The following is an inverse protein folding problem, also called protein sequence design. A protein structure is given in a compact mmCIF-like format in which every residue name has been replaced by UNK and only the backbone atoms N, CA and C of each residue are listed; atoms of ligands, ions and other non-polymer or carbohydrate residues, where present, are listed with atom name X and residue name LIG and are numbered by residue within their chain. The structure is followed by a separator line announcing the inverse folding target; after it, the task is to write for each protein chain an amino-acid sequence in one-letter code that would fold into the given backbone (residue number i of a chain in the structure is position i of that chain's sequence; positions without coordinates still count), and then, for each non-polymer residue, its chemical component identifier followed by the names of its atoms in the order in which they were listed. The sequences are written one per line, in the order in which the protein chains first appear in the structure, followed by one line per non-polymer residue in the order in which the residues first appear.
data_IF_389026115714
#
_entry.id   IF_389026115714
#
_cell.length_a   1.000
_cell.length_b   1.000
_cell.length_c   1.000
_cell.angle_alpha   90.00
_cell.angle_beta   90.00
_cell.angle_gamma   90.00
#
_symmetry.space_group_name_H-M   'P 1'
#
loop_
_entity.id
_entity.type
_entity.pdbx_description
1 polymer ?
#
# COMPACT_ATOMS: atom_id res chain seq x y z
N UNK A 1 -10.85 -11.94 9.22
CA UNK A 1 -10.98 -10.89 7.98
C UNK A 1 -9.98 -11.25 7.15
N UNK A 2 -9.70 -10.67 6.06
CA UNK A 2 -9.56 -10.94 4.93
C UNK A 2 -8.53 -9.70 4.64
N UNK A 3 -7.69 -9.68 5.22
CA UNK A 3 -6.47 -8.27 4.96
C UNK A 3 -6.47 -7.96 3.79
N UNK A 4 -6.64 -6.98 3.54
CA UNK A 4 -6.28 -6.00 2.04
C UNK A 4 -4.73 -5.99 1.40
N UNK A 5 -4.58 -5.82 0.92
CA UNK A 5 -3.08 -5.51 0.35
C UNK A 5 -2.82 -3.95 -0.07
N UNK A 6 -2.10 -3.37 0.95
CA UNK A 6 -1.68 -1.99 1.19
C UNK A 6 -0.32 -1.39 0.83
N UNK A 7 0.18 -0.67 0.04
CA UNK A 7 1.57 -0.23 0.01
C UNK A 7 1.82 0.95 0.87
N UNK A 8 2.66 0.22 2.03
CA UNK A 8 3.59 0.85 2.88
C UNK A 8 4.49 2.12 2.96
N UNK A 9 4.04 3.04 2.73
CA UNK A 9 4.30 4.70 2.79
C UNK A 9 5.67 4.62 4.08
N UNK A 10 5.11 4.97 5.26
CA UNK A 10 5.78 5.39 6.55
C UNK A 10 7.21 4.48 6.34
N UNK A 11 8.28 4.87 7.36
CA UNK A 11 9.51 4.65 7.00
C UNK A 11 9.36 3.25 8.34
N UNK A 12 10.06 2.55 8.27
CA UNK A 12 10.78 1.04 9.20
C UNK A 12 10.55 1.67 10.51
N UNK A 13 11.17 2.68 11.06
CA UNK A 13 11.16 2.45 12.58
C UNK A 13 10.30 3.70 12.60
N UNK A 14 9.26 4.19 12.18
CA UNK A 14 8.00 4.38 12.31
C UNK A 14 7.31 3.46 12.93
N UNK A 15 7.22 2.12 12.12
CA UNK A 15 6.39 1.83 12.55
C UNK A 15 6.41 0.85 13.13
N UNK A 16 7.87 0.25 13.57
CA UNK A 16 7.63 -0.58 14.66
C UNK A 16 7.80 0.39 16.28
N UNK A 17 8.18 1.55 16.24
CA UNK A 17 8.35 2.54 17.49
C UNK A 17 6.20 2.62 17.83
N UNK A 18 5.73 2.91 16.55
CA UNK A 18 3.89 2.42 17.39
C UNK A 18 3.12 1.72 16.60
N UNK A 19 3.31 0.76 16.32
CA UNK A 19 2.66 -0.17 15.78
C UNK A 19 1.83 -0.18 14.75
N UNK A 20 1.89 0.97 14.29
CA UNK A 20 1.20 1.88 12.83
C UNK A 20 1.87 1.46 11.74
N UNK A 21 0.98 2.28 10.90
CA UNK A 21 1.28 2.05 9.47
C UNK A 21 0.53 3.44 8.96
N UNK A 22 1.54 4.28 7.82
CA UNK A 22 1.12 5.18 7.25
C UNK A 22 1.10 4.56 5.54
N UNK A 23 0.16 4.22 4.83
CA UNK A 23 -0.28 3.15 3.88
C UNK A 23 -1.27 3.56 2.84
N UNK A 24 -1.26 3.33 1.47
CA UNK A 24 -1.91 3.71 0.59
C UNK A 24 -2.43 1.99 -0.09
N UNK A 25 -3.93 2.18 -0.42
CA UNK A 25 -4.65 0.94 -0.80
C UNK A 25 -4.49 0.62 -1.73
N UNK A 26 -4.50 -0.80 -2.05
CA UNK A 26 -4.23 -1.03 -3.60
C UNK A 26 -5.71 -2.04 -3.86
N UNK A 27 -5.66 -1.63 -4.99
CA UNK A 27 -7.48 -1.98 -5.64
C UNK A 27 -7.01 -2.65 -6.80
N UNK A 28 -7.80 -4.14 -7.05
CA UNK A 28 -8.09 -4.88 -8.61
C UNK A 28 -8.74 -3.54 -9.75
N UNK A 29 -9.15 -2.83 -9.37
CA UNK A 29 -10.22 -1.68 -10.28
C UNK A 29 -9.01 -0.26 -10.56
N UNK A 30 -8.83 -0.45 -11.73
CA UNK A 30 -7.97 0.85 -12.05
C UNK A 30 -8.90 1.79 -12.59
N UNK A 31 -8.93 2.75 -12.08
CA UNK A 31 -10.17 3.97 -12.68
C UNK A 31 -9.18 4.92 -13.61
N UNK A 32 -7.82 4.85 -14.19
CA UNK A 32 -7.09 5.67 -15.09
C UNK A 32 -7.31 7.30 -14.35
N UNK A 33 -7.09 7.80 -12.98
CA UNK A 33 -7.01 8.86 -12.65
C UNK A 33 -5.67 8.98 -12.30
N UNK A 34 -4.94 10.27 -12.22
CA UNK A 34 -3.39 10.70 -11.93
C UNK A 34 -3.02 10.61 -10.61
N UNK A 35 -3.59 10.02 -9.74
CA UNK A 35 -3.69 9.55 -8.81
C UNK A 35 -3.35 8.22 -8.33
N UNK A 36 -3.05 6.96 -9.48
CA UNK A 36 -3.23 5.53 -9.26
C UNK A 36 -1.36 5.04 -9.66
N UNK A 37 -0.81 4.39 -8.90
CA UNK A 37 0.35 4.07 -9.51
C UNK A 37 0.04 2.34 -9.93
N UNK A 38 -0.13 2.12 -11.50
CA UNK A 38 -0.43 0.53 -11.57
C UNK A 38 1.01 -0.21 -10.99
N UNK A 39 0.74 -1.37 -10.63
CA UNK A 39 1.80 -2.46 -9.93
C UNK A 39 2.10 -3.09 -11.56
N UNK A 40 2.99 -3.44 -11.20
CA UNK A 40 3.85 -4.14 -12.10
C UNK A 40 3.19 -5.35 -12.46
N UNK A 41 3.50 -6.06 -13.60
CA UNK A 41 2.94 -7.40 -14.18
C UNK A 41 3.40 -8.56 -13.66
N UNK A 42 4.59 -8.21 -13.09
CA UNK A 42 6.06 -9.01 -12.50
C UNK A 42 5.04 -9.81 -10.96
N UNK A 43 4.28 -8.50 -10.49
CA UNK A 43 4.07 -8.82 -9.06
C UNK A 43 2.38 -9.95 -8.91
N UNK A 44 2.86 -11.07 -8.18
CA UNK A 44 1.61 -11.35 -7.68
C UNK A 44 0.07 -10.60 -7.66
N UNK A 45 0.30 -9.09 -7.05
CA UNK A 45 -1.11 -8.66 -6.80
C UNK A 45 -0.71 -7.89 -7.96
N UNK A 46 -2.31 -7.50 -8.33
CA UNK A 46 -2.82 -7.10 -9.49
C UNK A 46 -3.68 -5.19 -9.74
N UNK A 47 -3.42 -4.56 -10.10
CA UNK A 47 -4.40 -3.46 -10.19
C UNK A 47 -3.16 -2.40 -9.93
N UNK A 48 -3.78 -1.17 -8.43
CA UNK A 48 -2.95 -0.14 -8.61
C UNK A 48 -3.09 0.27 -7.26
N UNK A 49 -2.42 1.24 -6.59
CA UNK A 49 -1.59 1.59 -5.59
C UNK A 49 -2.47 3.28 -5.90
N UNK A 50 -3.74 3.59 -4.83
CA UNK A 50 -4.39 4.37 -4.98
C UNK A 50 -3.70 5.56 -3.84
N UNK A 51 -3.18 6.78 -4.28
CA UNK A 51 -2.27 7.56 -3.51
C UNK A 51 -3.78 8.56 -3.03
N UNK A 52 -4.45 8.70 -3.66
CA UNK A 52 -5.78 9.66 -2.95
C UNK A 52 -6.47 8.97 -1.44
N UNK A 53 -6.24 7.49 -1.26
CA UNK A 53 -6.71 7.02 -0.15
C UNK A 53 -5.90 6.79 1.06
N UNK A 54 -4.48 8.18 0.98
CA UNK A 54 -3.66 7.26 2.43
C UNK A 54 -4.29 7.32 3.58
N UNK A 55 -4.64 6.20 4.33
CA UNK A 55 -4.76 5.96 6.01
C UNK A 55 -3.36 5.44 6.79
N UNK A 56 -3.42 5.64 7.85
CA UNK A 56 -2.97 4.92 8.73
C UNK A 56 -3.61 3.99 9.67
N UNK A 57 -3.25 2.58 9.88
CA UNK A 57 -3.70 1.41 10.59
C UNK A 57 -2.41 0.66 11.19
N UNK A 58 -3.16 -0.62 11.87
CA UNK A 58 -2.19 -1.19 12.60
C UNK A 58 -1.66 -2.08 11.53
N UNK A 59 -0.15 -2.24 11.78
CA UNK A 59 1.02 -2.37 11.08
C UNK A 59 0.80 -3.97 10.41
N UNK A 60 -0.17 -4.75 11.49
CA UNK A 60 -0.55 -6.60 11.19
C UNK A 60 -1.68 -6.75 11.24
N UNK A 61 -2.74 -5.43 10.80
CA UNK A 61 -3.81 -5.97 10.03
C UNK A 61 -4.00 -5.79 8.44
N UNK A 62 -2.61 -5.26 8.25
CA UNK A 62 -2.36 -5.37 6.25
C UNK A 62 -1.80 -6.14 5.71
N UNK A 63 -1.96 -6.44 4.48
CA UNK A 63 -1.20 -7.30 3.70
C UNK A 63 0.06 -6.76 2.51
N UNK A 64 1.41 -6.44 3.03
CA UNK A 64 1.94 -5.33 2.74
C UNK A 64 2.96 -6.03 1.38
N UNK A 65 2.69 -5.09 0.29
CA UNK A 65 3.06 -5.73 -1.27
C UNK A 65 4.68 -5.41 -1.17
N UNK A 66 5.43 -4.74 -0.19
CA UNK A 66 7.06 -4.32 -0.14
C UNK A 66 7.19 -2.95 -0.78
N UNK A 67 7.92 -2.40 -0.30
CA UNK A 67 8.33 -1.07 -0.85
C UNK A 67 8.89 -1.23 -1.94
N UNK A 68 8.20 -1.14 -2.99
CA UNK A 68 8.73 -0.31 -4.63
C UNK A 68 9.44 1.13 -4.53
N UNK A 69 10.62 0.76 -4.78
CA UNK A 69 11.45 2.02 -4.83
C UNK A 69 10.60 3.22 -5.61
N UNK A 70 10.34 4.22 -4.74
CA UNK A 70 10.45 6.05 -4.97
C UNK A 70 11.52 6.29 -4.51
N UNK A 71 12.79 6.77 -5.43
CA UNK A 71 14.32 6.56 -4.98
C UNK A 71 14.53 6.86 -3.54
#
# INVERSE_FOLDING_TARGET
MKRRPAYVISRKIFNEHTGLAIIAPISGTIRGIKLEVILPEQLKTKGAVFIEQVAEQEIDAIRILAKLLIG
#
